data_IF_509498515520
#
_entry.id   IF_509498515520
#
_cell.length_a   1.000
_cell.length_b   1.000
_cell.length_c   1.000
_cell.angle_alpha   90.00
_cell.angle_beta   90.00
_cell.angle_gamma   90.00
#
_symmetry.space_group_name_H-M   'P 1'
#
loop_
_entity.id
_entity.type
_entity.pdbx_description
1 polymer ?
#
# COMPACT_ATOMS: atom_id res chain seq x y z
N UNK A 1 -5.89 -22.39 -15.78
CA UNK A 1 -6.17 -21.02 -15.98
C UNK A 1 -6.12 -20.60 -17.06
N UNK A 2 -7.05 -20.59 -18.69
CA UNK A 2 -6.62 -20.12 -20.06
C UNK A 2 -5.94 -18.66 -20.21
N UNK A 3 -5.15 -19.12 -21.33
CA UNK A 3 -4.17 -17.58 -20.96
C UNK A 3 -5.16 -16.13 -21.70
N UNK A 4 -6.21 -16.56 -22.11
CA UNK A 4 -7.26 -15.25 -22.27
C UNK A 4 -8.13 -14.73 -20.99
N UNK A 5 -7.87 -15.68 -20.07
CA UNK A 5 -8.85 -15.35 -18.80
C UNK A 5 -7.79 -14.74 -17.85
N UNK A 6 -6.41 -15.04 -17.85
CA UNK A 6 -5.18 -14.48 -17.08
C UNK A 6 -5.03 -12.76 -17.92
N UNK A 7 -5.31 -12.44 -19.21
CA UNK A 7 -4.79 -11.38 -19.83
C UNK A 7 -6.18 -10.60 -19.77
N UNK A 8 -7.13 -11.04 -19.47
CA UNK A 8 -8.17 -10.09 -18.77
C UNK A 8 -8.24 -9.99 -17.68
N UNK A 9 -7.77 -10.42 -16.76
CA UNK A 9 -7.65 -10.21 -15.86
C UNK A 9 -6.47 -8.96 -15.27
N UNK A 10 -5.61 -9.53 -16.41
CA UNK A 10 -4.23 -8.13 -16.02
C UNK A 10 -4.71 -7.36 -16.67
N UNK A 11 -5.78 -6.71 -17.71
CA UNK A 11 -6.39 -5.58 -18.47
C UNK A 11 -7.26 -5.43 -17.37
N UNK A 12 -8.33 -5.89 -16.88
CA UNK A 12 -9.17 -5.25 -15.60
C UNK A 12 -8.15 -4.79 -14.47
N UNK A 13 -7.41 -5.28 -14.16
CA UNK A 13 -6.30 -4.84 -12.78
C UNK A 13 -5.85 -3.57 -13.62
N UNK A 14 -5.05 -3.33 -14.46
CA UNK A 14 -4.43 -2.61 -14.95
C UNK A 14 -5.47 -1.18 -15.01
N UNK A 15 -7.01 -1.14 -15.44
CA UNK A 15 -7.55 -0.14 -15.77
C UNK A 15 -8.03 0.15 -14.76
N UNK A 16 -8.45 -0.43 -13.46
CA UNK A 16 -8.49 -0.61 -11.90
C UNK A 16 -7.67 0.33 -11.59
N UNK A 17 -6.31 0.11 -11.94
CA UNK A 17 -4.97 1.00 -11.23
C UNK A 17 -5.35 2.52 -11.93
N UNK A 18 -5.35 2.77 -13.05
CA UNK A 18 -5.10 3.60 -13.96
C UNK A 18 -6.26 4.46 -13.39
N UNK A 19 -7.86 4.09 -13.34
CA UNK A 19 -8.51 5.01 -12.86
C UNK A 19 -8.62 5.21 -11.28
N UNK A 20 -7.83 4.84 -10.67
CA UNK A 20 -7.50 4.90 -9.22
C UNK A 20 -6.29 5.80 -9.00
N UNK A 21 -5.54 5.96 -10.07
CA UNK A 21 -4.37 7.00 -9.77
C UNK A 21 -4.55 8.16 -10.47
N UNK A 22 -5.91 8.17 -11.53
CA UNK A 22 -6.48 9.89 -12.19
C UNK A 22 -7.51 9.94 -11.59
N UNK A 23 -8.01 9.34 -10.26
CA UNK A 23 -9.49 9.32 -9.23
C UNK A 23 -10.47 10.00 -10.08
N UNK A 24 -10.50 9.21 -11.46
CA UNK A 24 -11.72 9.13 -12.06
C UNK A 24 -13.07 9.09 -12.21
N UNK A 25 -13.34 8.10 -10.68
CA UNK A 25 -14.64 7.36 -10.61
C UNK A 25 -14.69 7.63 -8.95
N UNK A 26 -15.52 8.95 -8.70
CA UNK A 26 -16.08 9.22 -7.19
C UNK A 26 -16.34 7.46 -6.52
N UNK A 27 -17.33 7.03 -7.19
CA UNK A 27 -17.71 5.59 -6.44
C UNK A 27 -16.19 4.79 -5.88
N UNK A 28 -14.72 4.69 -6.33
CA UNK A 28 -14.02 4.49 -5.75
C UNK A 28 -13.30 5.10 -4.31
N UNK A 29 -13.89 6.28 -3.76
CA UNK A 29 -13.51 6.64 -2.55
C UNK A 29 -14.64 6.34 -1.58
N UNK A 30 -15.18 5.68 -1.74
CA UNK A 30 -16.02 4.93 -0.62
C UNK A 30 -17.90 5.90 -0.33
N UNK A 31 -18.08 5.54 0.87
CA UNK A 31 -18.68 6.44 1.47
C UNK A 31 -18.02 7.57 2.17
N UNK A 32 -17.76 8.39 1.66
CA UNK A 32 -17.37 9.52 2.92
C UNK A 32 -18.17 10.14 3.32
N UNK A 33 -17.91 9.80 4.85
CA UNK A 33 -18.36 11.00 5.91
C UNK A 33 -18.14 12.04 5.62
N UNK A 34 -18.87 13.09 6.14
CA UNK A 34 -18.94 14.52 5.73
C UNK A 34 -17.80 15.07 6.84
N UNK A 35 -16.96 16.07 6.60
CA UNK A 35 -17.37 16.69 5.01
C UNK A 35 -16.53 16.28 3.89
N UNK A 36 -16.80 16.32 2.96
CA UNK A 36 -16.70 15.23 1.53
C UNK A 36 -15.42 15.62 0.81
N UNK A 37 -14.55 15.36 2.14
CA UNK A 37 -12.83 15.96 1.86
C UNK A 37 -12.23 14.75 1.85
N UNK A 38 -12.46 13.58 1.93
CA UNK A 38 -11.46 11.85 1.26
C UNK A 38 -11.47 12.59 0.08
N UNK A 39 -10.65 13.21 -0.34
CA UNK A 39 -9.43 12.77 -1.67
C UNK A 39 -8.40 11.96 -1.53
N UNK A 40 -8.16 11.35 -2.30
CA UNK A 40 -7.14 10.36 -1.86
C UNK A 40 -6.19 11.42 -2.47
N UNK A 41 -5.80 12.16 -1.24
CA UNK A 41 -5.04 13.16 -1.48
C UNK A 41 -3.22 13.03 -2.44
N UNK A 42 -3.56 12.66 -3.53
CA UNK A 42 -2.04 12.44 -4.19
C UNK A 42 -1.56 14.20 -4.84
N UNK A 43 -0.82 13.85 -3.41
CA UNK A 43 0.26 15.33 -3.18
C UNK A 43 1.49 14.20 -3.99
N UNK A 44 2.14 14.90 -5.38
CA UNK A 44 2.69 14.87 -5.79
C UNK A 44 4.59 15.39 -4.93
N UNK A 45 4.72 14.47 -4.12
CA UNK A 45 6.01 14.48 -3.39
C UNK A 45 7.61 15.07 -4.69
N UNK A 46 7.73 16.04 -4.18
CA UNK A 46 9.02 16.54 -5.11
C UNK A 46 9.86 14.45 -4.57
N UNK A 47 10.48 14.03 -6.16
CA UNK A 47 11.37 13.38 -5.97
C UNK A 47 12.29 13.31 -4.94
N UNK A 48 12.38 13.56 -3.99
CA UNK A 48 13.74 13.72 -3.36
C UNK A 48 15.11 12.51 -3.55
N UNK A 49 16.20 13.13 -3.81
CA UNK A 49 17.32 12.31 -4.58
C UNK A 49 17.88 11.16 -3.53
N UNK A 50 16.82 10.24 -2.47
CA UNK A 50 17.60 9.53 -1.72
C UNK A 50 17.04 8.16 -2.66
N UNK A 51 18.23 7.55 -2.70
CA UNK A 51 18.42 6.06 -3.44
C UNK A 51 17.12 4.97 -3.20
N UNK A 52 16.95 4.73 -4.52
CA UNK A 52 15.93 4.20 -4.62
C UNK A 52 16.16 2.38 -4.42
N UNK A 53 17.30 2.17 -4.26
CA UNK A 53 18.18 0.82 -4.58
C UNK A 53 16.98 -0.22 -3.09
N UNK A 54 16.63 0.14 -1.84
CA UNK A 54 16.27 -0.20 -1.22
C UNK A 54 14.77 -0.98 -1.68
N UNK A 55 14.00 -0.24 -1.91
CA UNK A 55 13.19 -0.05 -2.37
C UNK A 55 12.99 -1.04 -3.94
N UNK A 56 13.85 -1.12 -4.98
CA UNK A 56 14.09 -1.82 -5.60
C UNK A 56 14.26 -3.27 -5.37
N UNK A 57 14.97 -3.12 -4.58
CA UNK A 57 15.99 -4.67 -4.06
C UNK A 57 14.42 -5.44 -2.88
N UNK A 58 13.38 -4.63 -2.40
CA UNK A 58 12.34 -5.34 -1.80
C UNK A 58 11.17 -6.00 -2.58
N UNK A 59 10.94 -5.15 -4.06
CA UNK A 59 10.17 -5.19 -5.03
C UNK A 59 10.71 -6.34 -5.85
N UNK A 60 12.03 -6.63 -5.69
CA UNK A 60 12.72 -7.89 -6.70
C UNK A 60 12.73 -9.11 -5.82
N UNK A 61 12.88 -8.76 -4.61
CA UNK A 61 12.42 -9.87 -3.21
C UNK A 61 11.23 -10.93 -3.31
N UNK A 62 10.35 -10.13 -3.26
CA UNK A 62 8.64 -10.25 -3.55
C UNK A 62 8.16 -10.54 -5.01
N UNK A 63 9.05 -9.92 -6.29
CA UNK A 63 8.95 -11.05 -7.38
C UNK A 63 9.16 -12.11 -7.24
N UNK A 64 10.73 -12.74 -7.36
CA UNK A 64 11.33 -13.52 -6.52
C UNK A 64 10.51 -14.59 -5.99
N UNK A 65 10.13 -14.57 -5.31
CA UNK A 65 8.91 -14.96 -3.95
C UNK A 65 7.67 -15.36 -4.90
N UNK A 66 7.10 -14.59 -5.60
CA UNK A 66 5.88 -14.93 -6.16
C UNK A 66 6.45 -15.71 -7.55
N UNK A 67 7.38 -16.13 -8.20
CA UNK A 67 7.88 -16.69 -9.05
C UNK A 67 7.80 -18.33 -8.52
N UNK A 68 9.01 -18.41 -7.43
CA UNK A 68 9.01 -19.49 -6.93
C UNK A 68 7.49 -20.21 -6.03
N UNK A 69 6.67 -19.44 -6.06
CA UNK A 69 5.40 -19.72 -5.68
C UNK A 69 4.41 -20.54 -6.17
N UNK A 70 4.73 -20.47 -7.98
CA UNK A 70 4.12 -20.86 -8.71
C UNK A 70 4.31 -22.51 -9.38
N UNK A 71 5.62 -22.63 -9.15
CA UNK A 71 6.00 -24.24 -8.85
C UNK A 71 5.89 -24.75 -7.95
N UNK A 72 5.50 -24.61 -6.48
CA UNK A 72 5.71 -25.10 -5.57
C UNK A 72 4.93 -25.74 -4.92
N UNK A 73 4.37 -27.02 -5.18
CA UNK A 73 3.41 -27.82 -4.54
C UNK A 73 3.83 -28.07 -3.02
N UNK A 74 3.26 -26.80 -1.92
CA UNK A 74 3.98 -26.79 -0.84
C UNK A 74 3.20 -27.79 0.13
N UNK A 75 4.35 -28.72 0.91
CA UNK A 75 3.68 -28.96 2.21
C UNK A 75 3.95 -28.04 3.16
N UNK A 76 2.58 -28.18 4.29
CA UNK A 76 2.68 -26.95 5.40
C UNK A 76 3.49 -26.18 5.78
N UNK A 77 4.76 -27.17 6.26
CA UNK A 77 5.88 -26.43 6.73
C UNK A 77 6.52 -25.32 5.63
N UNK A 78 6.55 -25.10 4.40
CA UNK A 78 6.99 -24.60 3.16
C UNK A 78 5.89 -23.42 3.44
N UNK A 79 4.95 -23.54 3.50
CA UNK A 79 3.90 -22.88 3.43
C UNK A 79 4.07 -21.79 4.54
N UNK A 80 4.10 -21.71 5.51
CA UNK A 80 4.56 -21.09 6.69
C UNK A 80 5.96 -19.88 6.62
N UNK A 81 6.97 -20.83 6.25
CA UNK A 81 7.73 -19.98 5.77
C UNK A 81 7.87 -18.89 4.63
N UNK A 82 7.07 -19.46 3.91
CA UNK A 82 6.93 -18.38 2.58
C UNK A 82 6.28 -17.34 2.74
N UNK A 83 4.99 -17.47 3.57
CA UNK A 83 3.87 -16.31 4.12
C UNK A 83 4.90 -15.44 4.81
N UNK A 84 5.88 -15.83 5.54
CA UNK A 84 6.55 -15.28 6.97
C UNK A 84 7.60 -14.42 5.98
N UNK A 85 8.24 -14.77 4.98
CA UNK A 85 9.23 -14.29 4.22
C UNK A 85 8.20 -13.08 3.18
N UNK A 86 6.99 -13.49 2.80
CA UNK A 86 6.24 -12.33 1.90
C UNK A 86 6.06 -11.25 2.81
N UNK A 87 5.27 -11.68 4.01
CA UNK A 87 5.29 -10.63 5.01
C UNK A 87 6.40 -9.53 5.53
N UNK A 88 7.35 -10.09 5.96
CA UNK A 88 8.53 -9.68 6.27
C UNK A 88 8.63 -8.46 5.03
N UNK A 89 8.94 -8.64 3.74
CA UNK A 89 9.20 -8.26 2.58
C UNK A 89 8.49 -6.88 2.01
N UNK A 90 7.09 -7.48 2.54
CA UNK A 90 6.06 -6.08 2.93
C UNK A 90 5.97 -5.38 3.01
N UNK A 91 5.96 -5.73 4.49
CA UNK A 91 6.34 -4.66 5.45
C UNK A 91 7.76 -3.92 5.30
N UNK A 92 8.80 -4.35 4.86
CA UNK A 92 10.03 -3.93 4.79
C UNK A 92 9.79 -2.81 3.55
N UNK A 93 9.18 -3.46 2.77
CA UNK A 93 8.85 -2.76 1.51
C UNK A 93 8.19 -1.00 1.89
N UNK A 94 7.02 -0.99 2.79
CA UNK A 94 6.17 0.04 3.02
C UNK A 94 7.39 0.51 4.13
N UNK A 95 8.18 0.24 4.86
CA UNK A 95 9.10 1.27 5.32
C UNK A 95 10.43 1.76 4.35
N UNK A 96 10.63 1.32 3.30
CA UNK A 96 11.65 1.61 2.53
C UNK A 96 10.78 2.82 1.72
N UNK A 97 9.68 2.53 0.97
CA UNK A 97 8.85 4.04 0.73
C UNK A 97 8.71 4.71 1.71
N UNK A 98 8.22 4.85 2.87
CA UNK A 98 8.65 5.90 3.91
C UNK A 98 9.53 6.26 4.00
N UNK A 99 10.88 5.52 3.80
CA UNK A 99 11.99 6.39 4.13
C UNK A 99 12.41 7.26 3.15
N UNK A 100 11.71 6.78 1.75
CA UNK A 100 12.06 8.19 0.93
C UNK A 100 11.09 9.55 1.30
N UNK A 101 10.38 9.35 2.50
CA UNK A 101 9.57 10.43 2.87
C UNK A 101 10.75 11.80 3.89
N UNK A 102 11.16 12.91 3.14
CA UNK A 102 10.99 13.87 3.84
C UNK A 102 11.97 14.14 5.52
N UNK A 103 11.04 13.24 6.45
CA UNK A 103 11.24 12.85 7.90
C UNK A 103 11.95 11.70 7.98
N UNK A 104 12.38 11.01 6.79
CA UNK A 104 12.55 9.75 6.95
C UNK A 104 11.29 8.34 7.56
N UNK A 105 12.25 7.28 8.04
CA UNK A 105 11.53 6.25 8.57
C UNK A 105 11.14 6.50 9.95
N UNK A 106 11.60 6.42 10.81
CA UNK A 106 11.46 7.31 11.95
C UNK A 106 10.46 8.57 12.40
N UNK A 107 11.23 10.00 11.13
CA UNK A 107 10.48 10.75 11.55
C UNK A 107 9.04 11.23 11.26
N UNK A 108 8.50 10.21 9.86
CA UNK A 108 7.46 10.45 9.48
C UNK A 108 6.45 9.34 10.29
N UNK A 109 6.94 8.14 11.07
CA UNK A 109 6.01 7.59 11.72
C UNK A 109 6.15 8.22 13.19
N UNK A 110 6.80 8.65 13.46
CA UNK A 110 6.42 9.87 14.80
C UNK A 110 5.50 10.94 14.30
N UNK A 111 5.97 11.55 13.16
CA UNK A 111 4.51 12.87 12.77
C UNK A 111 2.97 11.89 12.06
N UNK A 112 3.04 10.62 11.45
CA UNK A 112 2.19 9.74 11.80
C UNK A 112 1.26 9.24 13.04
N UNK A 113 1.79 8.73 14.05
CA UNK A 113 1.61 8.01 14.91
C UNK A 113 1.34 9.54 15.91
N UNK A 114 2.04 10.47 15.98
CA UNK A 114 1.57 12.30 16.49
C UNK A 114 0.04 12.94 16.33
N UNK A 115 -0.28 12.70 14.55
CA UNK A 115 -1.69 13.61 13.32
C UNK A 115 -2.52 12.77 14.22
N UNK A 116 -3.48 14.12 14.59
CA UNK A 116 -4.60 13.93 15.31
C UNK A 116 -5.77 14.00 13.55
N UNK A 117 -5.16 13.94 12.41
CA UNK A 117 -5.73 14.42 11.24
C UNK A 117 -5.14 13.24 10.12
N UNK A 118 -4.23 12.44 10.51
CA UNK A 118 -3.50 11.26 9.13
C UNK A 118 -4.28 9.72 9.82
N UNK A 119 -5.56 9.54 10.62
CA UNK A 119 -5.82 8.19 11.17
C UNK A 119 -7.52 8.36 11.41
N UNK A 120 -8.33 9.55 10.39
CA UNK A 120 -9.25 10.16 10.26
C UNK A 120 -10.68 8.96 9.70
N UNK A 121 -9.83 7.40 9.18
CA UNK A 121 -10.61 6.38 8.81
C UNK A 121 -10.58 5.79 10.95
N UNK A 122 -9.82 5.73 11.77
CA UNK A 122 -9.61 5.17 12.93
C UNK A 122 -10.61 6.29 14.09
N UNK A 123 -10.07 7.55 13.92
CA UNK A 123 -11.20 8.43 14.42
C UNK A 123 -12.60 8.25 14.53
N UNK A 124 -13.46 8.00 12.76
CA UNK A 124 -14.58 7.57 12.55
C UNK A 124 -14.78 6.29 12.94
N UNK A 125 -13.88 5.48 13.12
CA UNK A 125 -14.43 4.09 13.43
C UNK A 125 -14.65 3.76 15.04
N UNK A 126 -13.53 4.79 15.60
CA UNK A 126 -13.63 4.57 17.23
C UNK A 126 -14.82 5.53 17.77
N UNK A 127 -15.55 5.95 17.00
CA UNK A 127 -16.59 7.08 17.43
C UNK A 127 -16.28 8.01 18.32
N UNK A 128 -14.73 8.58 18.05
CA UNK A 128 -14.36 10.18 18.40
C UNK A 128 -14.84 10.91 17.94
N UNK A 129 -15.60 10.87 17.61
CA UNK A 129 -16.58 12.83 17.62
C UNK A 129 -15.89 14.00 18.61
N UNK A 130 -15.43 14.68 18.58
CA UNK A 130 -15.33 15.53 19.20
C UNK A 130 -15.87 16.06 20.80
N UNK A 131 -15.14 15.09 21.69
CA UNK A 131 -14.98 15.09 22.77
C UNK A 131 -14.59 16.45 23.75
N UNK A 132 -14.29 17.51 23.13
CA UNK A 132 -14.00 18.68 23.56
C UNK A 132 -14.10 20.08 22.80
N UNK A 133 -15.09 20.98 23.41
CA UNK A 133 -15.62 22.06 23.38
C UNK A 133 -14.12 23.16 23.02
#
# INVERSE_FOLDING_TARGET
MTRARSALLAAATLLVLVAARRDVWPGLRGPAPYPPEWQWGYAPKPVHARPLVPVVVLVGGILGLAVLAFPAGAGRGKEAGFLLAAALLGWGMQLALLGLEPGGIAGELTRRAGSGSFTSYFKVAAGVEDARE
#
